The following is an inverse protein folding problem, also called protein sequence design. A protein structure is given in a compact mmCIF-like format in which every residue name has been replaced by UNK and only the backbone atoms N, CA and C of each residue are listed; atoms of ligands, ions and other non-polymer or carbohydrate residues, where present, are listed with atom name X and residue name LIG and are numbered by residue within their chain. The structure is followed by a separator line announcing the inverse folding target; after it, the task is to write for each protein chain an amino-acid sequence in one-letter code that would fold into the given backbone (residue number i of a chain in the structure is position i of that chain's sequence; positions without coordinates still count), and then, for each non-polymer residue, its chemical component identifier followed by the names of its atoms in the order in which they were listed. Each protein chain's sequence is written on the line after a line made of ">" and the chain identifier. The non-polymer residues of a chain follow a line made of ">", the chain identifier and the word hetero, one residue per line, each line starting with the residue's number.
data_IF_769649200234
#
_entry.id   IF_769649200234
#
_cell.length_a   1.000
_cell.length_b   1.000
_cell.length_c   1.000
_cell.angle_alpha   90.00
_cell.angle_beta   90.00
_cell.angle_gamma   90.00
#
_symmetry.space_group_name_H-M   'P 1'
#
loop_
_entity.id
_entity.type
_entity.pdbx_description
1 polymer ?
#
# COMPACT_ATOMS: atom_id res chain seq x y z
N UNK A 1 17.67 60.56 8.56
CA UNK A 1 18.09 59.58 8.91
C UNK A 1 16.92 58.30 9.65
N UNK A 2 15.98 57.46 8.51
CA UNK A 2 16.03 56.04 9.11
C UNK A 2 16.70 55.93 9.97
N UNK A 3 15.34 54.81 10.87
CA UNK A 3 15.29 53.35 10.94
C UNK A 3 13.95 53.14 11.55
N UNK A 4 12.95 52.28 10.68
CA UNK A 4 11.97 51.83 10.50
C UNK A 4 12.09 50.35 11.77
N UNK A 5 11.06 50.46 12.35
CA UNK A 5 11.51 48.84 13.44
C UNK A 5 9.89 48.57 12.74
N UNK A 6 10.72 47.54 12.20
CA UNK A 6 9.78 45.96 11.76
C UNK A 6 9.37 45.69 12.58
N UNK A 7 8.01 45.85 12.94
CA UNK A 7 7.59 44.94 13.88
C UNK A 7 7.32 43.80 12.94
N UNK A 8 7.75 42.32 13.27
CA UNK A 8 7.49 41.16 12.83
C UNK A 8 6.26 41.05 13.06
N UNK A 9 5.23 41.16 11.92
CA UNK A 9 3.70 40.58 12.48
C UNK A 9 4.31 38.52 12.35
N UNK A 10 4.68 38.14 12.97
CA UNK A 10 4.59 36.60 13.64
C UNK A 10 2.94 36.17 12.92
N UNK A 11 2.70 35.48 11.94
CA UNK A 11 0.94 35.46 11.37
C UNK A 11 0.54 34.83 12.37
N UNK A 12 -0.14 35.09 13.46
CA UNK A 12 -0.87 34.58 14.03
C UNK A 12 -1.49 33.30 13.52
N UNK A 13 -1.11 32.44 14.13
CA UNK A 13 -2.01 30.80 13.76
C UNK A 13 -3.06 30.61 14.32
N UNK A 14 -3.83 31.16 13.53
CA UNK A 14 -5.31 31.16 13.68
C UNK A 14 -5.46 29.50 13.93
N UNK A 15 -6.29 29.13 15.05
CA UNK A 15 -6.96 27.82 15.49
C UNK A 15 -7.99 27.30 14.78
N UNK A 16 -8.44 27.55 13.81
CA UNK A 16 -9.71 27.37 13.14
C UNK A 16 -9.97 27.05 11.92
N UNK A 17 -8.82 26.24 10.76
CA UNK A 17 -9.64 25.18 10.40
C UNK A 17 -8.61 23.72 10.48
N UNK A 18 -9.15 23.26 11.69
CA UNK A 18 -8.61 21.72 11.85
C UNK A 18 -10.07 21.47 10.61
N UNK A 19 -8.72 21.15 9.21
CA UNK A 19 -9.08 20.23 8.31
C UNK A 19 -9.26 19.12 8.79
N UNK A 20 -10.54 18.41 8.37
CA UNK A 20 -10.92 16.68 9.47
C UNK A 20 -10.80 16.06 8.18
N UNK A 21 -9.67 15.07 8.46
CA UNK A 21 -8.84 14.55 7.23
C UNK A 21 -9.36 12.95 7.69
N UNK A 22 -10.04 12.39 6.83
CA UNK A 22 -10.43 11.21 7.39
C UNK A 22 -9.64 10.30 6.12
N UNK A 23 -9.74 8.98 6.64
CA UNK A 23 -9.16 7.78 6.11
C UNK A 23 -10.48 7.36 4.93
N UNK A 24 -10.57 7.27 3.15
CA UNK A 24 -11.63 6.97 2.63
C UNK A 24 -11.95 5.28 3.05
N UNK A 25 -12.85 5.33 2.74
CA UNK A 25 -13.41 3.46 3.11
C UNK A 25 -13.34 3.22 1.98
N UNK A 26 -13.34 3.49 0.74
CA UNK A 26 -13.22 3.05 -0.45
C UNK A 26 -11.60 3.00 -0.92
N UNK A 27 -11.10 3.52 -1.12
CA UNK A 27 -9.62 3.94 -1.33
C UNK A 27 -8.49 3.73 -0.02
N UNK A 28 -8.35 3.84 0.75
CA UNK A 28 -7.63 3.56 2.47
C UNK A 28 -6.67 4.74 2.12
N UNK A 29 -6.94 6.14 1.54
CA UNK A 29 -5.93 7.32 1.77
C UNK A 29 -6.74 8.12 2.70
N UNK A 30 -6.19 8.80 3.01
CA UNK A 30 -6.20 10.09 3.67
C UNK A 30 -6.62 11.37 2.83
N UNK A 31 -8.13 11.53 2.85
CA UNK A 31 -8.77 12.19 1.97
C UNK A 31 -8.74 13.50 3.05
N UNK A 32 -9.27 15.27 2.57
CA UNK A 32 -9.45 16.28 3.18
C UNK A 32 -11.35 15.87 2.61
N UNK A 33 -12.05 16.33 3.39
CA UNK A 33 -13.77 16.36 3.61
C UNK A 33 -14.08 17.52 2.81
N UNK A 34 -14.59 17.56 1.37
CA UNK A 34 -15.02 18.75 1.09
C UNK A 34 -16.49 18.72 1.28
N UNK A 35 -17.44 19.88 1.08
CA UNK A 35 -18.57 19.90 1.20
C UNK A 35 -19.89 18.94 0.99
N UNK A 36 -19.24 17.95 -0.34
CA UNK A 36 -20.27 16.83 -0.40
C UNK A 36 -20.27 15.42 0.07
N UNK A 37 -19.06 15.42 0.81
CA UNK A 37 -18.99 14.24 1.85
C UNK A 37 -18.42 13.03 0.68
N UNK A 38 -17.93 12.82 0.04
CA UNK A 38 -17.35 12.28 -0.81
C UNK A 38 -15.95 12.35 -1.59
N UNK A 39 -15.65 11.08 -1.84
CA UNK A 39 -13.79 11.36 -1.99
C UNK A 39 -13.43 11.32 -3.25
N UNK A 40 -12.66 12.79 -3.55
CA UNK A 40 -12.40 12.93 -4.68
C UNK A 40 -11.42 12.18 -5.90
N UNK A 41 -10.81 10.75 -5.30
CA UNK A 41 -10.40 9.89 -5.89
C UNK A 41 -10.72 8.65 -6.75
N UNK A 42 -12.01 8.51 -5.73
CA UNK A 42 -12.94 7.30 -6.08
C UNK A 42 -14.08 7.37 -5.90
N UNK A 43 -14.85 8.22 -5.46
CA UNK A 43 -16.40 9.13 -5.58
C UNK A 43 -16.89 8.46 -4.49
N UNK A 44 -16.38 7.60 -3.40
CA UNK A 44 -17.09 6.30 -2.20
C UNK A 44 -17.35 7.45 -1.49
N UNK A 45 -18.51 7.43 -0.84
CA UNK A 45 -19.03 8.18 0.53
C UNK A 45 -17.91 8.22 1.50
N UNK A 46 -18.21 9.31 2.08
CA UNK A 46 -17.30 9.65 3.49
C UNK A 46 -18.40 9.54 4.49
N UNK A 47 -19.34 9.66 4.64
CA UNK A 47 -20.73 9.92 5.35
C UNK A 47 -20.23 8.71 7.09
N UNK A 48 -20.07 7.31 6.34
CA UNK A 48 -19.63 6.52 7.00
C UNK A 48 -18.54 6.58 7.60
N UNK A 49 -17.49 7.07 6.94
CA UNK A 49 -16.07 7.72 7.56
C UNK A 49 -16.37 9.04 8.80
N UNK A 50 -17.28 9.62 8.72
CA UNK A 50 -17.24 10.37 9.19
C UNK A 50 -18.16 10.49 10.67
N UNK A 51 -18.84 9.53 10.75
CA UNK A 51 -19.81 9.15 11.86
C UNK A 51 -19.03 8.13 12.51
N UNK A 52 -18.17 7.79 12.13
CA UNK A 52 -17.57 6.64 12.99
C UNK A 52 -15.75 6.42 13.32
N UNK A 53 -15.36 6.94 14.39
CA UNK A 53 -14.10 7.26 14.78
C UNK A 53 -12.98 6.32 14.00
N UNK A 54 -13.24 5.14 13.59
CA UNK A 54 -12.34 4.57 13.24
C UNK A 54 -13.07 3.83 11.50
N UNK A 55 -14.20 4.88 11.06
CA UNK A 55 -15.07 4.26 9.96
C UNK A 55 -15.76 2.97 9.91
N UNK A 56 -16.36 2.79 8.75
CA UNK A 56 -17.22 1.23 8.82
C UNK A 56 -16.16 0.52 8.87
N UNK A 57 -16.65 -0.58 10.00
CA UNK A 57 -16.21 -1.84 9.69
C UNK A 57 -16.32 -2.66 8.90
N UNK A 58 -15.11 -3.05 8.56
CA UNK A 58 -15.07 -4.16 7.16
C UNK A 58 -16.53 -5.16 7.19
N UNK A 59 -16.72 -5.55 6.29
CA UNK A 59 -17.75 -6.62 6.10
C UNK A 59 -17.42 -7.74 6.29
N UNK A 60 -18.24 -8.49 6.95
CA UNK A 60 -17.62 -10.18 7.12
C UNK A 60 -17.75 -11.13 6.32
N UNK A 61 -16.58 -11.98 6.73
CA UNK A 61 -15.46 -12.82 5.47
C UNK A 61 -16.87 -13.41 4.72
N UNK A 62 -16.77 -14.31 3.28
CA UNK A 62 -15.68 -13.78 2.58
C UNK A 62 -15.88 -12.63 1.95
N UNK A 63 -14.69 -11.52 1.64
CA UNK A 63 -15.33 -10.60 1.56
C UNK A 63 -14.32 -10.35 -0.10
N UNK A 64 -15.42 -9.44 -0.83
CA UNK A 64 -14.74 -9.25 -2.47
C UNK A 64 -13.84 -8.21 -2.15
N UNK A 65 -12.28 -8.08 -2.55
CA UNK A 65 -11.46 -7.22 -2.90
C UNK A 65 -11.60 -6.83 -4.19
N UNK A 66 -11.77 -5.37 -4.62
CA UNK A 66 -11.52 -4.61 -6.12
C UNK A 66 -9.70 -5.53 -7.12
N UNK A 67 -10.16 -5.33 -7.89
CA UNK A 67 -8.72 -5.05 -8.59
C UNK A 67 -7.78 -4.16 -8.01
N UNK A 68 -7.73 -2.82 -7.55
CA UNK A 68 -7.11 -2.13 -7.31
C UNK A 68 -6.46 -2.13 -5.81
N UNK A 69 -7.47 -2.74 -5.01
CA UNK A 69 -6.87 -3.13 -3.60
C UNK A 69 -6.22 -4.57 -3.70
N UNK A 70 -6.34 -5.13 -4.98
CA UNK A 70 -5.36 -6.80 -4.59
C UNK A 70 -4.35 -6.18 -5.02
N UNK A 71 -4.32 -5.34 -6.61
CA UNK A 71 -2.97 -4.81 -7.30
C UNK A 71 -2.55 -3.92 -5.60
N UNK A 72 -2.73 -3.33 -4.78
CA UNK A 72 -1.94 -2.52 -3.99
C UNK A 72 -1.09 -3.50 -3.29
N UNK A 73 -1.52 -4.48 -2.92
CA UNK A 73 -0.81 -5.41 -1.75
C UNK A 73 -0.07 -6.10 -2.57
N UNK A 74 -0.38 -6.89 -3.70
CA UNK A 74 0.62 -7.77 -4.01
C UNK A 74 1.43 -6.63 -5.49
N UNK A 75 2.52 -6.08 -4.76
CA UNK A 75 3.70 -5.47 -5.84
C UNK A 75 4.71 -6.01 -6.23
N UNK A 76 5.76 -6.12 -7.22
CA UNK A 76 7.12 -6.34 -6.82
C UNK A 76 7.81 -5.42 -6.45
N UNK A 77 8.92 -6.27 -5.31
CA UNK A 77 9.65 -5.05 -5.08
C UNK A 77 10.70 -4.10 -5.95
N UNK A 78 11.05 -4.10 -7.26
CA UNK A 78 11.71 -3.42 -7.98
C UNK A 78 10.95 -3.74 -9.23
N UNK A 79 9.72 -2.71 -9.12
CA UNK A 79 8.66 -2.55 -10.43
C UNK A 79 9.72 -2.15 -11.56
N UNK A 80 10.56 -1.51 -12.04
CA UNK A 80 11.62 -0.92 -13.16
C UNK A 80 11.84 -2.27 -13.33
N UNK A 81 12.64 -3.45 -12.41
CA UNK A 81 13.39 -4.14 -13.08
C UNK A 81 12.38 -5.76 -13.50
N UNK A 82 11.18 -5.81 -12.46
CA UNK A 82 9.88 -6.10 -13.08
C UNK A 82 9.70 -6.11 -14.93
N UNK A 83 9.56 -4.60 -15.20
CA UNK A 83 8.98 -4.68 -16.23
C UNK A 83 10.15 -4.97 -17.69
N UNK A 84 11.53 -4.56 -16.95
CA UNK A 84 12.47 -4.43 -17.84
C UNK A 84 12.60 -6.49 -18.18
N UNK A 85 12.66 -7.20 -16.87
CA UNK A 85 12.33 -8.75 -17.35
C UNK A 85 11.52 -9.30 -18.15
N UNK A 86 10.07 -8.59 -18.02
CA UNK A 86 8.98 -8.71 -18.71
C UNK A 86 9.13 -8.96 -20.09
N UNK A 87 9.60 -7.44 -20.32
CA UNK A 87 9.77 -7.08 -21.76
C UNK A 87 11.03 -8.16 -22.24
N UNK A 88 11.93 -7.97 -21.63
CA UNK A 88 13.26 -8.70 -22.25
C UNK A 88 12.36 -10.48 -22.63
N UNK A 89 11.68 -10.69 -21.72
CA UNK A 89 10.84 -12.59 -21.67
C UNK A 89 9.90 -12.75 -23.03
N UNK A 90 9.47 -11.29 -23.19
CA UNK A 90 8.49 -11.43 -24.17
C UNK A 90 8.96 -11.40 -25.78
N UNK A 91 10.30 -10.62 -25.68
CA UNK A 91 11.14 -10.28 -27.22
C UNK A 91 11.78 -11.94 -26.89
N UNK A 92 12.53 -12.45 -26.03
CA UNK A 92 13.02 -13.65 -25.95
C UNK A 92 11.72 -14.66 -26.81
N UNK A 93 10.47 -14.58 -26.30
CA UNK A 93 9.35 -15.96 -26.42
C UNK A 93 9.25 -15.34 -28.17
N UNK A 94 9.19 -13.94 -28.59
CA UNK A 94 8.98 -13.69 -30.13
C UNK A 94 9.91 -14.23 -30.74
N UNK A 95 10.80 -13.86 -30.32
CA UNK A 95 12.25 -14.36 -31.45
C UNK A 95 12.37 -16.07 -31.52
N UNK A 96 12.09 -16.27 -30.71
CA UNK A 96 12.24 -18.23 -30.04
C UNK A 96 11.62 -18.83 -31.40
N UNK A 97 10.09 -18.51 -32.05
CA UNK A 97 9.71 -19.38 -33.13
C UNK A 97 10.72 -19.48 -34.39
N UNK A 98 11.21 -17.92 -34.60
CA UNK A 98 12.39 -17.40 -35.59
C UNK A 98 13.36 -17.89 -35.61
N UNK A 99 13.96 -18.44 -34.49
CA UNK A 99 15.42 -18.92 -33.86
C UNK A 99 15.12 -20.59 -34.25
N UNK A 100 14.06 -20.64 -34.06
CA UNK A 100 13.98 -22.35 -34.41
C UNK A 100 13.55 -23.06 -35.92
N UNK A 101 12.84 -21.73 -36.60
CA UNK A 101 12.68 -22.42 -37.97
C UNK A 101 13.42 -22.05 -39.09
N UNK A 102 13.87 -20.64 -38.55
CA UNK A 102 14.69 -19.97 -39.98
C UNK A 102 16.40 -19.56 -39.50
N UNK A 103 16.26 -18.87 -38.07
CA UNK A 103 18.08 -18.65 -37.91
C UNK A 103 18.55 -19.03 -36.64
N UNK A 104 19.56 -20.25 -36.60
CA UNK A 104 20.08 -21.06 -35.70
C UNK A 104 21.15 -19.63 -34.74
N UNK A 105 21.37 -18.52 -35.15
CA UNK A 105 21.89 -17.43 -33.85
C UNK A 105 20.64 -16.94 -33.48
N UNK A 106 19.95 -16.81 -33.61
CA UNK A 106 18.45 -16.41 -33.04
C UNK A 106 18.03 -16.92 -31.80
N UNK A 107 18.53 -18.06 -32.01
CA UNK A 107 18.07 -19.27 -30.58
C UNK A 107 18.86 -19.11 -29.51
N UNK A 108 19.49 -18.38 -29.95
CA UNK A 108 20.61 -18.20 -28.93
C UNK A 108 20.45 -16.92 -28.46
N UNK A 109 20.21 -16.17 -29.08
CA UNK A 109 19.60 -14.50 -28.69
C UNK A 109 18.36 -14.91 -27.54
N UNK A 110 17.46 -15.68 -28.25
CA UNK A 110 16.05 -15.86 -27.51
C UNK A 110 16.41 -16.51 -26.12
N UNK A 111 17.25 -17.46 -25.79
CA UNK A 111 17.66 -18.02 -25.07
C UNK A 111 17.94 -17.18 -23.59
N UNK A 112 19.03 -16.26 -24.38
CA UNK A 112 19.73 -14.80 -23.31
C UNK A 112 18.68 -14.16 -23.12
N UNK A 113 17.64 -13.67 -23.81
CA UNK A 113 16.38 -12.58 -23.20
C UNK A 113 15.91 -13.46 -22.00
N UNK A 114 15.38 -14.88 -22.85
CA UNK A 114 14.21 -15.46 -21.90
C UNK A 114 15.08 -15.54 -20.36
N UNK A 115 15.65 -16.08 -20.45
CA UNK A 115 17.57 -15.92 -19.39
C UNK A 115 17.15 -15.30 -18.22
N UNK A 116 17.55 -13.50 -18.62
CA UNK A 116 17.63 -12.65 -18.47
C UNK A 116 16.37 -12.05 -17.76
N UNK A 117 15.21 -12.33 -18.76
CA UNK A 117 13.54 -11.84 -18.44
C UNK A 117 13.59 -12.75 -17.02
N UNK A 118 13.43 -13.84 -17.04
CA UNK A 118 13.01 -14.56 -15.44
C UNK A 118 14.19 -14.13 -14.40
N UNK A 119 15.64 -14.05 -15.17
CA UNK A 119 16.35 -13.30 -13.51
C UNK A 119 15.86 -12.33 -12.65
N UNK A 120 15.46 -11.23 -13.75
CA UNK A 120 14.77 -10.24 -13.39
C UNK A 120 13.89 -10.36 -12.60
N UNK A 121 12.70 -11.05 -13.04
CA UNK A 121 11.35 -10.76 -12.62
C UNK A 121 11.62 -11.83 -11.45
N UNK A 122 12.63 -12.86 -11.34
CA UNK A 122 12.80 -13.55 -10.20
C UNK A 122 13.08 -12.95 -8.76
N UNK A 123 14.51 -11.70 -9.47
CA UNK A 123 14.80 -11.16 -8.39
C UNK A 123 13.89 -10.07 -7.86
N UNK A 124 12.98 -9.63 -8.65
CA UNK A 124 12.55 -8.21 -8.46
C UNK A 124 10.98 -8.66 -7.59
N UNK A 125 10.72 -10.08 -7.23
CA UNK A 125 9.45 -10.66 -6.87
C UNK A 125 9.75 -11.55 -5.72
N UNK A 126 10.55 -11.75 -5.00
CA UNK A 126 10.99 -13.19 -4.01
C UNK A 126 9.83 -13.65 -3.63
N UNK A 127 10.01 -15.20 -3.70
CA UNK A 127 9.03 -15.94 -2.81
C UNK A 127 8.90 -15.54 -1.55
N UNK A 128 10.14 -14.99 -0.50
CA UNK A 128 9.56 -14.45 0.56
C UNK A 128 8.28 -13.40 0.60
N UNK A 129 8.70 -12.28 -0.21
CA UNK A 129 7.43 -11.25 -0.43
C UNK A 129 6.40 -11.71 -0.82
N UNK A 130 6.03 -12.54 -1.95
CA UNK A 130 5.12 -13.12 -2.15
C UNK A 130 3.83 -13.95 -1.26
N UNK A 131 4.79 -14.55 -0.58
CA UNK A 131 4.19 -15.71 0.35
C UNK A 131 3.76 -14.43 1.84
N UNK A 132 4.51 -12.96 1.93
CA UNK A 132 3.98 -12.12 3.18
C UNK A 132 2.56 -11.67 2.40
N UNK A 133 2.48 -10.93 0.88
CA UNK A 133 1.80 -10.45 0.34
C UNK A 133 0.38 -11.37 0.52
N UNK A 134 0.62 -12.88 0.21
CA UNK A 134 -0.59 -14.09 -0.03
C UNK A 134 -1.22 -13.91 1.16
N UNK A 135 -0.85 -14.01 2.54
CA UNK A 135 -0.86 -13.57 4.29
C UNK A 135 -1.67 -12.81 4.09
N UNK A 136 -1.54 -11.75 4.10
CA UNK A 136 -2.01 -10.42 3.96
C UNK A 136 -3.25 -10.17 3.26
N UNK A 137 -3.46 -10.97 2.03
CA UNK A 137 -4.30 -11.15 0.74
C UNK A 137 -5.54 -11.98 1.63
N UNK A 138 -5.11 -12.93 2.40
CA UNK A 138 -5.76 -14.04 2.69
C UNK A 138 -6.43 -13.43 4.08
N UNK A 139 -5.51 -12.79 4.73
CA UNK A 139 -6.54 -11.92 5.80
C UNK A 139 -7.55 -10.89 5.44
N UNK A 140 -7.12 -9.92 4.54
CA UNK A 140 -7.67 -9.13 3.78
C UNK A 140 -9.67 -9.54 3.31
N UNK A 141 -9.19 -11.45 2.65
CA UNK A 141 -10.51 -11.59 2.25
C UNK A 141 -11.26 -12.47 3.43
N UNK A 142 -10.41 -13.27 4.18
CA UNK A 142 -11.04 -14.57 5.05
C UNK A 142 -10.72 -13.61 6.76
N UNK A 143 -10.07 -12.74 6.88
CA UNK A 143 -10.17 -12.32 8.36
C UNK A 143 -10.74 -11.69 8.92
N UNK A 144 -10.90 -11.62 10.49
CA UNK A 144 -12.05 -11.19 10.99
C UNK A 144 -11.80 -9.61 11.63
N UNK A 145 -12.91 -8.79 11.54
CA UNK A 145 -12.62 -7.28 12.25
C UNK A 145 -11.84 -7.20 13.59
N UNK A 146 -10.55 -6.63 13.77
CA UNK A 146 -10.43 -6.00 14.84
C UNK A 146 -10.07 -4.79 15.08
N UNK A 147 -10.67 -4.01 16.03
CA UNK A 147 -10.38 -2.55 16.50
C UNK A 147 -8.76 -2.38 16.62
N UNK A 148 -8.10 -1.74 15.91
CA UNK A 148 -6.24 -1.67 15.99
C UNK A 148 -6.40 0.14 16.32
N UNK A 149 -5.36 0.56 16.19
CA UNK A 149 -4.90 1.78 17.16
C UNK A 149 -3.35 1.95 16.06
N UNK A 150 -2.54 2.70 14.97
CA UNK A 150 -1.33 2.91 14.86
C UNK A 150 -0.41 3.38 15.61
N UNK A 151 0.47 2.68 16.34
CA UNK A 151 0.89 3.13 17.17
C UNK A 151 2.21 3.50 16.39
N UNK A 152 3.08 3.83 15.36
CA UNK A 152 4.12 4.63 14.46
C UNK A 152 4.02 4.80 13.06
N UNK A 153 4.26 5.93 12.54
CA UNK A 153 4.36 6.23 11.38
C UNK A 153 5.65 6.62 10.88
N UNK A 154 6.28 5.91 10.07
CA UNK A 154 7.45 6.83 9.80
C UNK A 154 7.56 6.33 8.38
N UNK A 155 8.61 7.46 7.91
CA UNK A 155 9.31 7.28 6.48
C UNK A 155 10.07 6.67 6.29
N UNK A 156 9.94 5.27 5.60
CA UNK A 156 11.33 4.74 4.90
C UNK A 156 12.02 5.39 4.57
N UNK A 157 13.64 6.09 4.74
CA UNK A 157 14.51 6.55 4.30
C UNK A 157 15.48 5.48 3.50
N UNK A 158 14.86 4.26 3.39
CA UNK A 158 16.05 3.20 3.36
C UNK A 158 17.06 3.52 1.91
N UNK A 159 17.82 3.47 1.74
CA UNK A 159 18.91 3.88 0.68
C UNK A 159 18.87 2.63 -0.50
N UNK A 160 17.97 1.78 -0.46
CA UNK A 160 17.67 0.66 -1.18
C UNK A 160 16.03 0.66 -1.40
N UNK A 161 15.38 1.54 -1.91
CA UNK A 161 13.88 1.68 -1.85
C UNK A 161 13.47 0.39 -2.65
N UNK A 162 12.71 -0.15 -1.57
CA UNK A 162 12.67 -1.81 -2.24
C UNK A 162 10.86 -1.68 -1.68
N UNK A 163 10.50 -1.84 -3.20
CA UNK A 163 8.89 -2.05 -3.28
C UNK A 163 7.90 -0.80 -3.26
N UNK A 164 8.66 0.14 -3.68
CA UNK A 164 8.12 1.59 -3.70
C UNK A 164 7.75 2.03 -2.11
N UNK A 165 7.94 1.44 -0.95
CA UNK A 165 7.52 1.60 0.61
C UNK A 165 8.16 3.00 0.62
N UNK A 166 7.19 3.90 0.90
CA UNK A 166 7.65 5.23 1.03
C UNK A 166 7.76 5.29 3.02
N UNK A 167 6.44 5.07 3.15
CA UNK A 167 5.83 4.84 4.94
C UNK A 167 5.16 3.38 5.15
N UNK A 168 6.00 3.43 6.50
CA UNK A 168 5.69 2.07 7.24
C UNK A 168 5.24 2.47 8.16
N UNK A 169 3.46 2.18 8.65
CA UNK A 169 2.39 2.22 9.46
C UNK A 169 2.55 0.91 10.25
N UNK A 170 2.63 1.22 11.83
CA UNK A 170 2.66 0.11 12.74
C UNK A 170 1.79 0.16 13.22
N UNK A 171 0.93 -0.71 13.49
CA UNK A 171 -0.45 -0.81 14.15
C UNK A 171 -0.75 -1.81 15.36
N UNK A 172 -1.56 -1.93 16.36
CA UNK A 172 -1.48 -2.97 17.49
C UNK A 172 -3.26 -3.18 17.37
N UNK A 173 -3.59 -4.41 17.81
CA UNK A 173 -4.91 -4.88 17.78
C UNK A 173 -4.59 -5.93 18.89
N UNK A 174 -5.87 -5.96 19.71
CA UNK A 174 -6.47 -7.20 20.88
C UNK A 174 -7.11 -8.16 19.92
N UNK A 175 -6.70 -9.56 20.31
CA UNK A 175 -7.18 -10.79 20.49
C UNK A 175 -7.22 -11.20 21.47
N UNK A 176 -8.52 -12.02 22.00
CA UNK A 176 -8.43 -13.00 23.36
C UNK A 176 -7.82 -12.17 24.46
N UNK A 177 -7.83 -10.96 24.65
CA UNK A 177 -6.93 -10.22 25.78
C UNK A 177 -5.32 -10.43 25.22
N UNK A 178 -4.60 -11.01 23.95
CA UNK A 178 -3.34 -10.31 23.96
C UNK A 178 -3.05 -9.31 22.54
N UNK A 179 -2.32 -8.68 22.85
CA UNK A 179 -1.46 -7.51 22.37
C UNK A 179 -0.69 -7.98 20.76
N UNK A 180 -1.27 -7.95 20.03
CA UNK A 180 -0.79 -8.26 18.22
C UNK A 180 -0.65 -6.97 17.06
N UNK A 181 1.38 -7.34 17.58
CA UNK A 181 1.89 -6.12 16.58
C UNK A 181 0.97 -6.38 15.05
N UNK A 182 1.28 -5.44 13.92
CA UNK A 182 1.10 -5.62 12.66
C UNK A 182 1.62 -4.53 12.38
N UNK A 183 2.54 -4.69 10.91
CA UNK A 183 2.77 -3.50 10.07
C UNK A 183 2.53 -3.40 8.67
N UNK A 184 2.26 -2.43 8.05
CA UNK A 184 1.94 -1.88 6.69
C UNK A 184 2.45 -1.04 6.07
N UNK A 185 3.65 -1.74 5.27
CA UNK A 185 4.11 -0.75 4.30
C UNK A 185 3.47 -0.24 2.92
N UNK A 186 2.89 1.22 3.16
CA UNK A 186 2.54 2.11 2.41
C UNK A 186 3.36 2.30 1.16
N UNK A 187 3.39 2.70 -0.30
CA UNK A 187 3.75 3.35 -1.16
C UNK A 187 2.98 5.05 -1.05
N UNK A 188 2.36 5.22 -0.76
CA UNK A 188 1.76 6.46 -0.87
C UNK A 188 1.94 7.34 0.55
N UNK A 189 3.06 8.39 0.33
CA UNK A 189 3.25 9.51 1.09
C UNK A 189 2.09 10.26 1.63
N UNK A 190 0.84 10.18 1.29
CA UNK A 190 -0.16 10.56 1.59
C UNK A 190 -0.68 9.70 3.28
N UNK A 191 0.05 8.60 3.42
CA UNK A 191 -0.01 7.79 4.91
C UNK A 191 0.74 8.18 5.63
N UNK A 192 2.09 9.30 5.15
CA UNK A 192 2.83 10.18 5.82
C UNK A 192 1.80 10.88 7.23
N UNK A 193 0.53 11.15 6.92
CA UNK A 193 -0.31 12.20 6.98
C UNK A 193 -1.08 11.73 8.38
N UNK A 194 -1.13 10.18 8.52
CA UNK A 194 -1.82 9.16 9.70
C UNK A 194 -0.84 9.38 10.41
N UNK A 195 -1.51 9.67 11.61
CA UNK A 195 -1.30 9.91 13.13
C UNK A 195 -1.11 8.53 14.07
N UNK A 196 -0.23 8.84 15.17
CA UNK A 196 0.30 7.91 16.16
C UNK A 196 -1.43 8.24 17.10
N UNK A 197 -1.97 7.02 17.49
CA UNK A 197 -3.24 7.07 17.96
C UNK A 197 -4.39 6.59 17.28
N UNK A 198 -4.38 7.04 15.57
CA UNK A 198 -5.23 7.11 15.10
C UNK A 198 -5.94 5.50 14.99
N UNK A 199 -7.01 5.54 15.51
CA UNK A 199 -7.86 4.36 15.58
C UNK A 199 -8.65 4.02 13.90
N UNK A 200 -8.07 2.64 14.33
CA UNK A 200 -8.48 2.22 12.67
C UNK A 200 -8.63 0.40 12.59
N UNK A 201 -9.48 -0.42 11.58
CA UNK A 201 -9.39 -1.39 12.03
C UNK A 201 -8.64 -2.11 11.40
N UNK A 202 -7.81 -3.15 11.90
CA UNK A 202 -7.34 -4.37 11.20
C UNK A 202 -8.25 -5.55 11.14
N UNK A 203 -7.78 -6.25 10.13
CA UNK A 203 -8.37 -7.34 10.00
C UNK A 203 -7.26 -8.66 10.06
N UNK A 204 -7.04 -9.49 10.68
CA UNK A 204 -6.74 -11.03 11.23
C UNK A 204 -7.01 -12.39 10.94
N UNK A 205 -6.50 -13.32 10.75
CA UNK A 205 -6.71 -14.72 10.38
C UNK A 205 -6.84 -15.27 11.79
N UNK A 206 -8.22 -16.28 12.36
CA UNK A 206 -8.15 -16.50 13.71
C UNK A 206 -7.33 -17.40 13.72
N UNK A 207 -6.67 -18.34 13.31
CA UNK A 207 -5.80 -19.48 13.36
C UNK A 207 -4.12 -18.59 13.26
N UNK A 208 -3.93 -17.45 12.69
CA UNK A 208 -2.57 -17.15 12.58
C UNK A 208 -2.63 -15.87 12.73
N UNK A 209 -3.04 -15.14 14.43
CA UNK A 209 -3.23 -13.38 14.44
C UNK A 209 -2.20 -12.54 13.72
N UNK A 210 -0.96 -13.31 13.48
CA UNK A 210 0.34 -12.32 12.83
C UNK A 210 0.17 -11.97 11.62
N UNK A 211 -0.74 -12.91 10.68
CA UNK A 211 -1.27 -12.62 9.63
C UNK A 211 -2.26 -11.50 9.43
N UNK A 212 -1.82 -10.31 9.53
CA UNK A 212 -3.35 -9.17 10.09
C UNK A 212 -2.47 -8.14 8.70
N UNK A 213 -3.88 -7.73 8.58
CA UNK A 213 -3.58 -6.04 7.60
C UNK A 213 -4.36 -5.15 7.85
N UNK A 214 -4.16 -3.96 7.32
CA UNK A 214 -5.13 -3.03 8.06
C UNK A 214 -5.80 -2.50 7.26
N UNK A 215 -7.18 -2.48 7.33
CA UNK A 215 -8.33 -2.20 6.26
C UNK A 215 -9.01 -0.72 6.68
N UNK A 216 -9.30 0.19 5.10
CA UNK A 216 -9.31 -0.79 4.16
C UNK A 216 -7.70 -0.71 3.52
N UNK A 217 -7.60 -1.99 2.48
CA UNK A 217 -6.06 -1.53 1.77
C UNK A 217 -6.34 -0.28 0.65
N UNK A 218 -5.61 0.12 0.75
CA UNK A 218 -5.04 1.44 0.38
C UNK A 218 -4.62 1.01 -1.17
N UNK A 219 -5.12 1.32 -2.59
CA UNK A 219 -4.81 0.91 -4.19
C UNK A 219 -2.75 1.70 -3.65
#
# INVERSE_FOLDING_TARGET
>A
MRRGGIVLDVPYLSPESSEFRIVCPGCGHAVTVGAEARCMRCGASLEAALSAARGPPPPLPPRRLTRAQRAAVSRPKLHKHYMLGTLALWAGVMLLPVGLFFLRPLLLQSVIFIGMGLLFRRTSWPVALRREQQRQLKALVWGLPAAAEITRVERQVAPTLHAGRLVQLDYVFTVHGQRVEGGLPSPHALDLLRRPGERVWAVYVAEDPGASALWPPGP
#
